data_IF_842194892088
#
_entry.id   IF_842194892088
#
_cell.length_a   1.000
_cell.length_b   1.000
_cell.length_c   1.000
_cell.angle_alpha   90.00
_cell.angle_beta   90.00
_cell.angle_gamma   90.00
#
_symmetry.space_group_name_H-M   'P 1'
#
loop_
_entity.id
_entity.type
_entity.pdbx_description
1 polymer ?
#
# COMPACT_ATOMS: atom_id res chain seq x y z
N UNK A 1 8.93 -12.01 8.97
CA UNK A 1 9.18 -12.16 7.52
C UNK A 1 9.61 -10.84 7.00
N UNK A 2 10.23 -10.17 6.06
CA UNK A 2 10.35 -9.34 5.37
C UNK A 2 9.34 -9.05 4.00
N UNK A 3 8.96 -7.64 4.33
CA UNK A 3 8.16 -7.07 3.52
C UNK A 3 8.52 -6.68 2.25
N UNK A 4 8.25 -6.47 0.93
CA UNK A 4 9.21 -5.74 -0.27
C UNK A 4 7.81 -5.13 -0.53
N UNK A 5 7.78 -3.79 -1.65
CA UNK A 5 6.79 -3.62 -2.44
C UNK A 5 5.99 -4.59 -3.22
N UNK A 6 7.11 -5.65 -3.45
CA UNK A 6 5.97 -6.80 -4.93
C UNK A 6 5.34 -7.79 -3.76
N UNK A 7 5.77 -7.79 -2.30
CA UNK A 7 4.89 -8.74 -1.52
C UNK A 7 3.37 -7.64 -1.22
N UNK A 8 3.83 -6.81 -0.77
CA UNK A 8 2.56 -5.68 -0.39
C UNK A 8 1.54 -5.97 -1.57
N UNK A 9 2.06 -5.75 -2.90
CA UNK A 9 0.92 -5.50 -4.01
C UNK A 9 0.51 -6.80 -3.89
N UNK A 10 0.89 -8.04 -3.58
CA UNK A 10 0.55 -9.69 -3.95
C UNK A 10 -0.90 -9.65 -3.26
N UNK A 11 -0.23 -9.74 -1.73
CA UNK A 11 -1.07 -9.52 -0.60
C UNK A 11 -2.44 -8.37 -0.46
N UNK A 12 -1.94 -7.42 -0.80
CA UNK A 12 -2.96 -6.53 -1.34
C UNK A 12 -4.32 -6.78 -1.82
N UNK A 13 -3.57 -7.66 -3.17
CA UNK A 13 -4.49 -7.81 -4.17
C UNK A 13 -5.72 -8.90 -4.02
N UNK A 14 -5.19 -9.80 -2.98
CA UNK A 14 -6.30 -10.71 -2.17
C UNK A 14 -7.11 -10.23 -1.25
N UNK A 15 -7.13 -8.98 -0.71
CA UNK A 15 -8.08 -8.57 0.53
C UNK A 15 -9.15 -8.01 -0.32
N UNK A 16 -10.23 -8.73 0.35
CA UNK A 16 -11.49 -8.23 0.06
C UNK A 16 -12.11 -7.19 0.68
N UNK A 17 -12.54 -6.31 -0.16
CA UNK A 17 -13.28 -4.75 0.54
C UNK A 17 -14.54 -5.00 0.37
N UNK A 18 -15.68 -4.42 1.11
CA UNK A 18 -17.09 -4.24 0.78
C UNK A 18 -17.45 -3.09 0.32
N UNK A 19 -16.59 -2.13 0.10
CA UNK A 19 -17.13 -0.97 -0.56
C UNK A 19 -16.76 -0.73 -2.08
N UNK A 20 -17.29 -0.13 -2.53
CA UNK A 20 -16.78 0.41 -3.79
C UNK A 20 -15.62 1.13 -3.60
N UNK A 21 -15.69 2.36 -3.32
CA UNK A 21 -14.68 3.11 -2.52
C UNK A 21 -13.11 2.28 -2.29
N UNK A 22 -13.23 1.36 -1.28
CA UNK A 22 -12.43 0.69 -1.30
C UNK A 22 -11.56 -0.12 -2.25
N UNK A 23 -12.18 -0.78 -2.61
CA UNK A 23 -12.05 -1.07 -4.25
C UNK A 23 -11.18 -0.50 -5.47
N UNK A 24 -11.60 0.50 -5.50
CA UNK A 24 -10.44 1.83 -6.61
C UNK A 24 -9.43 1.98 -6.03
N UNK A 25 -9.24 2.61 -4.32
CA UNK A 25 -8.14 3.00 -3.07
C UNK A 25 -7.08 1.65 -3.22
N UNK A 26 -7.80 0.45 -3.13
CA UNK A 26 -7.03 -1.07 -3.41
C UNK A 26 -6.17 -0.88 -4.96
N UNK A 27 -7.30 -0.92 -5.93
CA UNK A 27 -6.77 -0.96 -7.18
C UNK A 27 -5.66 0.20 -7.45
N UNK A 28 -5.73 1.75 -7.19
CA UNK A 28 -5.05 2.69 -7.33
C UNK A 28 -4.06 2.55 -6.42
N UNK A 29 -3.80 1.68 -5.18
CA UNK A 29 -2.59 1.38 -4.75
C UNK A 29 -1.74 0.72 -4.99
N UNK A 30 -2.29 -0.36 -5.67
CA UNK A 30 -1.48 -1.58 -6.79
C UNK A 30 -0.70 -0.81 -7.82
N UNK A 31 -1.39 0.13 -8.68
CA UNK A 31 -1.45 0.61 -9.82
C UNK A 31 0.18 1.76 -9.24
N UNK A 32 -0.32 2.27 -8.30
CA UNK A 32 1.21 3.17 -7.80
C UNK A 32 2.15 2.20 -7.07
N UNK A 33 2.20 1.00 -7.04
CA UNK A 33 3.52 0.01 -6.25
C UNK A 33 3.81 -0.51 -7.79
N UNK A 34 3.27 -0.55 -8.75
CA UNK A 34 3.74 -0.92 -9.71
C UNK A 34 4.50 0.09 -10.53
N UNK A 35 3.86 1.41 -10.52
CA UNK A 35 5.27 2.36 -11.08
C UNK A 35 6.18 2.40 -10.30
N UNK A 36 6.25 2.24 -8.82
CA UNK A 36 7.59 2.85 -8.24
C UNK A 36 8.40 1.64 -8.45
N UNK A 37 7.82 0.51 -8.55
CA UNK A 37 8.63 -0.71 -8.90
C UNK A 37 9.56 -0.22 -10.11
N UNK A 38 8.63 0.06 -10.86
CA UNK A 38 9.57 0.18 -12.47
C UNK A 38 10.38 1.27 -12.62
N UNK A 39 10.06 2.32 -11.51
CA UNK A 39 10.97 3.41 -11.32
C UNK A 39 12.56 3.01 -10.82
N UNK A 40 12.45 2.02 -9.94
CA UNK A 40 13.53 1.34 -9.18
C UNK A 40 14.03 0.53 -10.15
N UNK A 41 13.19 -0.41 -11.20
CA UNK A 41 14.17 -1.30 -12.26
C UNK A 41 14.84 -0.51 -13.55
N UNK A 42 14.19 0.98 -13.55
CA UNK A 42 14.89 1.46 -14.92
C UNK A 42 16.39 2.32 -14.82
N UNK A 43 16.66 2.31 -13.36
CA UNK A 43 18.16 3.13 -13.33
C UNK A 43 18.33 4.52 -13.32
N UNK A 44 16.53 5.04 -13.34
CA UNK A 44 16.27 6.29 -13.13
C UNK A 44 16.35 6.77 -12.33
N UNK A 45 15.26 8.47 -12.34
CA UNK A 45 15.02 8.96 -11.16
C UNK A 45 13.54 7.67 -10.57
N UNK A 46 14.06 7.82 -9.18
CA UNK A 46 13.19 7.10 -8.14
C UNK A 46 11.51 7.31 -8.23
N UNK A 47 10.28 7.11 -8.74
CA UNK A 47 9.22 7.79 -8.33
C UNK A 47 8.65 7.71 -6.90
N UNK A 48 9.23 8.72 -6.05
CA UNK A 48 8.73 9.23 -4.46
C UNK A 48 7.50 9.72 -4.93
N UNK A 49 7.06 10.23 -5.21
CA UNK A 49 5.17 10.71 -5.36
C UNK A 49 4.78 9.41 -5.95
N UNK A 50 4.99 8.60 -6.47
CA UNK A 50 4.12 7.34 -6.33
C UNK A 50 4.13 6.42 -5.09
N UNK A 51 5.42 6.61 -4.22
CA UNK A 51 5.39 5.63 -3.00
C UNK A 51 4.66 6.98 -2.35
N UNK A 52 4.56 8.14 -2.03
CA UNK A 52 3.70 8.78 -0.76
C UNK A 52 2.55 8.09 -1.26
N UNK A 53 2.61 8.65 -2.36
CA UNK A 53 1.01 7.98 -2.66
C UNK A 53 -0.02 6.73 -2.17
N UNK A 54 1.22 5.45 -2.28
CA UNK A 54 0.96 4.25 -1.72
C UNK A 54 0.47 4.59 -0.05
N UNK A 55 1.59 5.31 0.89
CA UNK A 55 1.38 5.49 2.16
C UNK A 55 -0.09 5.99 2.24
N UNK A 56 -0.58 7.02 1.67
CA UNK A 56 -1.84 7.56 2.05
C UNK A 56 -2.86 7.08 1.67
N UNK A 57 -2.84 5.87 0.31
CA UNK A 57 -3.88 5.03 0.04
C UNK A 57 -3.98 4.28 1.49
N UNK A 58 -3.28 3.69 1.64
CA UNK A 58 -2.97 2.35 3.13
C UNK A 58 -3.25 3.24 3.96
N UNK A 59 -3.26 4.54 4.60
CA UNK A 59 -3.20 5.00 5.18
C UNK A 59 -4.65 5.45 5.90
N UNK A 60 -5.45 5.72 4.27
CA UNK A 60 -7.08 5.59 4.20
C UNK A 60 -7.37 4.32 4.51
N UNK A 61 -7.13 3.51 3.59
CA UNK A 61 -7.73 2.11 3.65
C UNK A 61 -7.73 1.32 5.54
N UNK A 62 -6.78 1.89 6.21
CA UNK A 62 -6.80 1.04 6.95
C UNK A 62 -7.41 2.03 7.90
N UNK A 63 -7.78 3.09 8.09
CA UNK A 63 -8.89 3.80 8.18
C UNK A 63 -10.16 3.54 8.10
N UNK A 64 -10.54 3.35 6.71
CA UNK A 64 -11.73 3.42 6.38
C UNK A 64 -12.43 1.42 6.99
N UNK A 65 -11.60 0.43 6.38
CA UNK A 65 -11.87 -0.65 7.62
C UNK A 65 -12.48 -0.62 8.78
N UNK A 66 -11.59 0.72 9.89
CA UNK A 66 -11.92 0.66 11.31
C UNK A 66 -13.09 1.48 11.29
N UNK A 67 -13.31 2.23 10.38
CA UNK A 67 -14.29 3.69 11.08
C UNK A 67 -16.21 2.29 10.39
N UNK A 68 -15.57 1.57 9.13
CA UNK A 68 -16.79 1.01 9.42
C UNK A 68 -17.28 -0.73 9.60
N UNK A 69 -16.01 -0.87 10.40
CA UNK A 69 -15.79 -2.23 10.90
C UNK A 69 -16.27 -3.34 9.73
N UNK A 70 -15.25 -3.28 8.99
CA UNK A 70 -15.43 -3.97 7.24
C UNK A 70 -15.39 -5.22 7.68
N UNK A 71 -16.05 -6.24 8.05
CA UNK A 71 -16.85 -7.36 8.17
C UNK A 71 -16.00 -8.62 7.18
N UNK A 72 -15.81 -8.09 5.46
CA UNK A 72 -14.62 -8.80 4.93
C UNK A 72 -13.39 -8.73 4.94
N UNK A 73 -12.84 -8.10 5.78
CA UNK A 73 -11.48 -8.00 6.15
C UNK A 73 -11.13 -8.48 7.35
N UNK A 74 -10.14 -9.22 7.05
CA UNK A 74 -9.75 -10.08 8.44
C UNK A 74 -9.37 -9.53 9.15
N UNK A 75 -8.77 -9.94 10.54
CA UNK A 75 -8.10 -9.13 11.74
C UNK A 75 -6.65 -9.01 10.98
N UNK A 76 -6.00 -10.34 10.26
CA UNK A 76 -4.63 -11.00 10.22
C UNK A 76 -4.63 -9.57 8.90
N UNK A 77 -5.57 -9.51 7.97
CA UNK A 77 -5.55 -8.38 6.87
C UNK A 77 -5.13 -7.07 7.53
N UNK A 78 -6.02 -6.65 8.89
CA UNK A 78 -6.04 -5.33 8.99
C UNK A 78 -4.47 -5.32 10.15
N UNK A 79 -3.95 -6.10 10.27
CA UNK A 79 -2.84 -5.95 10.78
C UNK A 79 -1.60 -5.67 9.64
N UNK A 80 -1.75 -6.69 8.63
CA UNK A 80 -1.01 -6.58 7.10
C UNK A 80 -0.77 -5.16 6.96
N UNK A 81 -2.05 -4.32 6.71
CA UNK A 81 -2.20 -3.14 6.00
C UNK A 81 -1.60 -2.05 7.03
N UNK A 82 -1.61 -2.39 8.26
CA UNK A 82 -0.65 -1.55 9.73
C UNK A 82 0.98 -1.81 9.04
N UNK A 83 1.09 -2.78 8.72
CA UNK A 83 2.89 -3.53 8.68
C UNK A 83 3.27 -2.78 7.27
N UNK A 84 2.10 -3.04 6.26
CA UNK A 84 2.40 -2.24 5.02
C UNK A 84 2.51 -0.91 4.93
N UNK A 85 1.72 -0.36 5.41
CA UNK A 85 1.49 1.01 5.90
C UNK A 85 3.13 1.70 6.26
N UNK A 86 3.41 0.73 7.52
CA UNK A 86 4.84 1.12 8.05
C UNK A 86 5.90 0.73 7.96
N UNK A 87 6.13 0.56 6.41
CA UNK A 87 6.94 -0.23 5.98
C UNK A 87 6.91 0.24 4.68
N UNK A 88 6.42 0.70 3.81
CA UNK A 88 6.10 2.24 2.81
C UNK A 88 6.56 3.43 3.25
N UNK A 89 6.31 3.99 4.30
CA UNK A 89 6.51 4.79 4.95
C UNK A 89 8.08 5.06 5.41
N UNK A 90 8.59 4.14 5.57
CA UNK A 90 10.05 3.78 6.24
C UNK A 90 10.92 3.65 5.07
N UNK A 91 10.26 3.15 3.83
CA UNK A 91 11.42 3.01 2.56
C UNK A 91 11.33 4.52 2.14
N UNK A 92 9.84 5.23 1.98
CA UNK A 92 10.04 6.79 1.66
C UNK A 92 10.89 7.42 2.33
N UNK A 93 10.75 7.25 3.93
CA UNK A 93 11.78 8.67 4.44
C UNK A 93 12.86 8.61 4.19
N UNK A 94 13.15 6.80 4.03
CA UNK A 94 14.84 6.68 3.73
C UNK A 94 15.26 7.26 2.34
N UNK A 95 14.23 7.10 1.39
CA UNK A 95 14.41 7.42 -0.05
C UNK A 95 14.72 9.01 -0.01
N UNK A 96 13.80 9.58 0.43
CA UNK A 96 13.32 11.15 0.26
C UNK A 96 15.06 11.85 0.92
N UNK A 97 15.63 11.37 2.44
CA UNK A 97 16.89 11.74 3.03
C UNK A 97 18.13 11.69 2.21
N UNK A 98 17.80 10.96 1.11
CA UNK A 98 18.70 10.88 -0.16
C UNK A 98 19.14 11.63 -0.94
#
# INVERSE_FOLDING_TARGET
MVLTPAKIRRELAKISFSTAHAKIYKANTITHILTYEKSVASQGEIDLSALFAVYCHLSWLSNHVREIDDKQVLPSERLFLADAMAFIFNIYEKQRGV
#
